data_IF_839889432665
#
_entry.id   IF_839889432665
#
_cell.length_a   1.000
_cell.length_b   1.000
_cell.length_c   1.000
_cell.angle_alpha   90.00
_cell.angle_beta   90.00
_cell.angle_gamma   90.00
#
_symmetry.space_group_name_H-M   'P 1'
#
loop_
_entity.id
_entity.type
_entity.pdbx_description
1 polymer ?
#
# COMPACT_ATOMS: atom_id res chain seq x y z
N UNK A 1 -20.16 -10.32 14.95
CA UNK A 1 -18.26 -11.11 15.22
C UNK A 1 -17.52 -10.05 14.81
N UNK A 2 -16.81 -9.62 15.51
CA UNK A 2 -15.84 -9.30 15.18
C UNK A 2 -14.37 -9.34 14.43
N UNK A 3 -14.69 -9.65 12.69
CA UNK A 3 -14.10 -10.35 12.01
C UNK A 3 -13.22 -9.44 11.30
N UNK A 4 -11.97 -9.59 11.37
CA UNK A 4 -10.49 -8.50 11.00
C UNK A 4 -9.93 -9.44 9.83
N UNK A 5 -9.51 -8.80 8.58
CA UNK A 5 -9.81 -9.54 7.44
C UNK A 5 -8.24 -8.28 7.07
N UNK A 6 -7.06 -8.97 7.19
CA UNK A 6 -5.92 -8.47 6.41
C UNK A 6 -5.50 -9.12 5.29
N UNK A 7 -5.49 -8.77 4.39
CA UNK A 7 -5.30 -9.16 3.23
C UNK A 7 -4.02 -9.48 2.92
N UNK A 8 -3.37 -10.36 2.62
CA UNK A 8 -1.79 -10.71 1.79
C UNK A 8 -1.91 -10.58 0.86
N UNK A 9 -1.57 -9.24 -0.20
CA UNK A 9 -1.45 -9.48 -1.45
C UNK A 9 -0.18 -10.36 -2.21
N UNK A 10 -0.50 -11.21 -3.07
CA UNK A 10 0.19 -11.99 -3.43
C UNK A 10 -0.03 -12.41 -4.98
N UNK A 11 1.16 -12.43 -5.65
CA UNK A 11 0.78 -12.85 -7.26
C UNK A 11 1.88 -14.53 -7.48
N UNK A 12 2.66 -14.85 -6.28
CA UNK A 12 3.18 -16.43 -6.66
C UNK A 12 2.59 -16.64 -5.20
N UNK A 13 2.72 -18.36 -5.14
CA UNK A 13 2.92 -19.01 -3.83
C UNK A 13 3.48 -18.59 -3.01
N UNK A 14 3.38 -18.59 -1.59
CA UNK A 14 3.83 -18.24 -0.62
C UNK A 14 3.49 -18.86 0.64
N UNK A 15 4.58 -18.59 2.10
CA UNK A 15 3.88 -19.08 3.22
C UNK A 15 3.28 -17.99 3.63
N UNK A 16 2.28 -18.36 3.57
CA UNK A 16 1.10 -17.40 4.25
C UNK A 16 0.86 -17.78 6.16
N UNK A 17 0.52 -16.55 6.77
CA UNK A 17 0.61 -16.66 8.44
C UNK A 17 -0.94 -17.53 8.70
N UNK A 18 -0.52 -18.00 9.49
CA UNK A 18 -1.32 -19.23 10.01
C UNK A 18 -2.38 -18.73 10.52
N UNK A 19 -3.17 -17.40 11.30
CA UNK A 19 -3.99 -16.94 11.67
C UNK A 19 -5.06 -16.55 10.86
N UNK A 20 -6.23 -17.11 11.30
CA UNK A 20 -7.68 -16.98 9.91
C UNK A 20 -7.78 -15.35 9.72
N UNK A 21 -7.08 -14.22 10.36
CA UNK A 21 -7.65 -13.04 10.00
C UNK A 21 -6.38 -12.65 9.00
N UNK A 22 -5.48 -13.22 8.33
CA UNK A 22 -4.95 -12.99 7.53
C UNK A 22 -5.91 -14.04 6.27
N UNK A 23 -5.85 -13.20 4.88
CA UNK A 23 -6.69 -13.35 4.03
C UNK A 23 -5.71 -13.03 2.76
N UNK A 24 -4.86 -14.64 2.33
CA UNK A 24 -4.22 -14.75 1.05
C UNK A 24 -5.16 -14.10 -0.52
N UNK A 25 -4.58 -13.39 -0.95
CA UNK A 25 -4.78 -12.35 -2.00
C UNK A 25 -4.52 -12.66 -3.26
N UNK A 26 -4.94 -13.62 -4.57
CA UNK A 26 -3.73 -13.49 -5.40
C UNK A 26 -5.01 -12.09 -6.42
N UNK A 27 -3.03 -11.34 -6.65
CA UNK A 27 -3.70 -10.10 -7.44
C UNK A 27 -3.52 -10.31 -8.57
N UNK A 28 -4.28 -9.68 -9.49
CA UNK A 28 -4.43 -9.68 -10.75
C UNK A 28 -4.71 -11.40 -11.26
N UNK A 29 -5.43 -11.91 -10.50
CA UNK A 29 -5.62 -12.96 -10.95
C UNK A 29 -6.30 -13.26 -12.43
N UNK A 30 -7.26 -12.55 -12.99
CA UNK A 30 -7.52 -12.33 -14.23
C UNK A 30 -6.34 -12.78 -15.16
N UNK A 31 -7.14 -13.98 -16.25
CA UNK A 31 -6.11 -14.43 -17.03
C UNK A 31 -4.60 -15.44 -16.51
N UNK A 32 -4.51 -15.36 -15.44
CA UNK A 32 -3.41 -16.04 -14.63
C UNK A 32 -3.87 -17.61 -14.30
N UNK A 33 -2.78 -18.54 -14.38
CA UNK A 33 -3.00 -19.48 -13.06
C UNK A 33 -3.66 -20.11 -11.85
N UNK A 34 -3.99 -20.72 -11.15
CA UNK A 34 -4.63 -20.88 -9.68
C UNK A 34 -3.27 -20.93 -8.97
N UNK A 35 -3.23 -20.55 -7.73
CA UNK A 35 -2.25 -20.14 -6.68
C UNK A 35 -3.14 -20.99 -5.47
N UNK A 36 -4.21 -21.44 -5.32
CA UNK A 36 -4.91 -21.69 -4.28
C UNK A 36 -5.38 -20.48 -3.20
N UNK A 37 -5.44 -19.67 -4.05
CA UNK A 37 -5.99 -18.32 -2.88
C UNK A 37 -6.76 -17.78 -3.70
N UNK A 38 -8.21 -17.25 -2.65
CA UNK A 38 -8.78 -15.91 -3.34
C UNK A 38 -8.32 -15.27 -4.47
N UNK A 39 -9.08 -15.19 -6.11
CA UNK A 39 -8.45 -14.51 -6.78
C UNK A 39 -9.24 -12.71 -6.56
N UNK A 40 -8.71 -11.72 -6.55
CA UNK A 40 -9.59 -10.54 -6.72
C UNK A 40 -10.29 -10.11 -8.37
N UNK A 41 -10.66 -11.52 -9.02
CA UNK A 41 -11.15 -11.51 -9.99
C UNK A 41 -12.34 -11.87 -9.96
N UNK A 42 -13.32 -11.96 -9.01
CA UNK A 42 -14.72 -12.14 -8.34
C UNK A 42 -15.56 -10.87 -7.82
N UNK A 43 -16.51 -10.73 -7.79
CA UNK A 43 -17.46 -9.65 -7.79
C UNK A 43 -17.23 -8.63 -8.71
N UNK A 44 -17.14 -7.34 -7.67
CA UNK A 44 -17.23 -6.33 -8.44
C UNK A 44 -15.49 -5.97 -8.27
N UNK A 45 -14.59 -5.63 -9.20
CA UNK A 45 -13.31 -5.91 -9.44
C UNK A 45 -12.49 -4.70 -10.36
N UNK A 46 -11.48 -4.76 -10.45
CA UNK A 46 -10.13 -4.73 -11.36
C UNK A 46 -8.99 -4.96 -11.49
N UNK A 47 -9.49 -6.57 -11.25
CA UNK A 47 -8.30 -7.46 -11.37
C UNK A 47 -7.44 -7.14 -12.98
N UNK A 48 -7.66 -7.13 -14.26
CA UNK A 48 -7.62 -6.62 -15.40
C UNK A 48 -6.03 -5.69 -15.17
N UNK A 49 -6.75 -4.46 -14.45
CA UNK A 49 -5.95 -3.32 -14.36
C UNK A 49 -3.93 -3.75 -13.58
N UNK A 50 -4.48 -4.88 -12.69
CA UNK A 50 -2.98 -5.68 -12.09
C UNK A 50 -1.79 -4.70 -12.73
N UNK A 51 -1.18 -4.61 -14.07
CA UNK A 51 -0.59 -4.54 -14.41
C UNK A 51 0.26 -2.83 -14.61
N UNK A 52 -0.87 -2.00 -13.59
CA UNK A 52 -0.82 -0.63 -13.82
C UNK A 52 -0.89 -0.13 -12.31
N UNK A 53 -2.37 -0.91 -11.80
CA UNK A 53 -2.57 -0.78 -10.45
C UNK A 53 -1.87 -1.71 -9.07
N UNK A 54 -0.97 -2.83 -9.68
CA UNK A 54 -0.44 -3.76 -8.49
C UNK A 54 -1.46 -4.24 -7.92
N UNK A 55 -0.92 -4.54 -6.50
CA UNK A 55 -1.60 -4.71 -5.63
C UNK A 55 -2.97 -3.94 -5.18
N UNK A 56 -3.08 -2.55 -5.41
CA UNK A 56 -4.56 -1.72 -5.33
C UNK A 56 -5.65 -2.57 -6.01
N UNK A 57 -5.28 -3.46 -6.62
CA UNK A 57 -6.45 -4.49 -7.61
C UNK A 57 -6.93 -5.85 -6.05
N UNK A 58 -6.20 -6.09 -5.21
CA UNK A 58 -6.59 -6.63 -4.33
C UNK A 58 -7.33 -5.47 -3.08
N UNK A 59 -7.06 -4.40 -3.20
CA UNK A 59 -7.37 -3.43 -2.46
C UNK A 59 -8.55 -2.78 -2.66
N UNK A 60 -9.22 -2.81 -3.78
CA UNK A 60 -10.29 -2.45 -4.76
C UNK A 60 -11.36 -3.83 -4.69
N UNK A 61 -10.94 -5.03 -4.76
CA UNK A 61 -11.52 -5.68 -4.20
C UNK A 61 -12.29 -6.32 -2.64
N UNK A 62 -11.09 -5.62 -1.91
CA UNK A 62 -11.77 -5.30 -0.52
C UNK A 62 -12.75 -4.78 -0.10
N UNK A 63 -12.81 -3.56 -0.70
CA UNK A 63 -13.66 -2.36 -0.37
C UNK A 63 -14.56 -2.64 -0.99
N UNK A 64 -14.81 -3.34 -2.07
CA UNK A 64 -16.46 -3.53 -2.94
C UNK A 64 -17.00 -5.41 -2.16
N UNK A 65 -16.32 -5.91 -1.74
CA UNK A 65 -16.74 -7.15 -1.71
C UNK A 65 -16.35 -7.85 -0.27
N UNK A 66 -15.42 -7.13 0.60
CA UNK A 66 -15.54 -7.61 1.83
C UNK A 66 -16.89 -6.94 2.93
N UNK A 67 -17.29 -7.79 3.79
CA UNK A 67 -17.96 -7.70 5.18
C UNK A 67 -17.11 -7.94 6.00
N UNK A 68 -16.90 -6.91 6.71
CA UNK A 68 -16.18 -7.14 8.15
C UNK A 68 -15.61 -5.87 8.91
N UNK A 69 -15.65 -5.95 9.81
CA UNK A 69 -15.42 -4.53 11.14
C UNK A 69 -14.16 -3.95 10.77
N UNK A 70 -13.04 -4.81 10.66
CA UNK A 70 -11.50 -4.18 10.28
C UNK A 70 -10.84 -4.79 8.97
N UNK A 71 -10.21 -4.15 8.34
CA UNK A 71 -9.56 -4.14 6.93
C UNK A 71 -7.72 -3.64 6.77
N UNK A 72 -7.45 -4.94 6.67
CA UNK A 72 -6.08 -4.61 6.77
C UNK A 72 -5.32 -4.79 4.89
N UNK A 73 -4.07 -4.44 4.79
CA UNK A 73 -3.75 -4.91 3.64
C UNK A 73 -2.05 -4.63 4.08
N UNK A 74 -1.55 -6.15 3.57
CA UNK A 74 -0.14 -6.53 3.92
C UNK A 74 0.34 -7.40 2.35
N UNK A 75 1.88 -7.04 2.65
CA UNK A 75 2.13 -7.70 1.09
C UNK A 75 2.62 -9.63 1.50
N UNK A 76 3.11 -10.40 0.43
CA UNK A 76 3.12 -11.75 0.74
C UNK A 76 4.48 -11.73 1.43
N UNK A 77 5.32 -11.04 1.97
CA UNK A 77 6.56 -10.81 2.09
C UNK A 77 7.30 -9.91 3.65
N UNK A 78 6.22 -9.13 3.51
CA UNK A 78 6.31 -8.20 4.85
C UNK A 78 4.81 -8.06 5.66
N UNK A 79 5.07 -8.45 6.91
CA UNK A 79 4.08 -8.56 7.74
C UNK A 79 4.51 -7.44 9.09
N UNK A 80 3.29 -7.07 9.38
CA UNK A 80 3.33 -6.27 11.10
C UNK A 80 3.98 -6.63 11.83
N UNK A 81 4.49 -6.78 12.93
CA UNK A 81 5.37 -7.21 13.74
C UNK A 81 4.80 -7.07 15.10
N UNK A 82 4.11 -8.28 16.39
CA UNK A 82 4.06 -7.88 17.64
C UNK A 82 5.42 -7.09 18.56
N UNK A 83 6.56 -8.35 18.22
CA UNK A 83 7.93 -7.46 18.63
C UNK A 83 9.19 -7.87 17.49
N UNK A 84 10.22 -8.00 18.17
CA UNK A 84 11.63 -8.05 17.61
C UNK A 84 11.55 -9.54 17.99
N UNK A 85 11.06 -10.32 16.67
CA UNK A 85 11.62 -11.87 16.62
C UNK A 85 12.40 -12.21 16.50
N UNK A 86 12.97 -13.37 17.14
CA UNK A 86 14.32 -14.41 16.92
C UNK A 86 14.51 -15.17 15.75
N UNK A 87 15.70 -15.51 14.72
CA UNK A 87 16.03 -15.97 14.11
C UNK A 87 15.43 -16.94 13.56
N UNK A 88 14.91 -17.79 14.12
CA UNK A 88 14.97 -19.37 14.44
C UNK A 88 13.29 -19.70 14.04
N UNK A 89 12.58 -18.53 14.18
CA UNK A 89 11.30 -18.44 13.50
C UNK A 89 10.68 -18.54 12.19
N UNK A 90 9.87 -18.97 11.56
CA UNK A 90 9.34 -18.77 10.32
C UNK A 90 8.98 -17.55 9.79
N UNK A 91 9.25 -17.48 8.74
CA UNK A 91 8.74 -16.16 8.23
C UNK A 91 7.67 -15.63 8.83
N UNK A 92 6.91 -16.74 7.96
CA UNK A 92 5.09 -16.58 8.82
C UNK A 92 4.62 -16.52 9.81
N UNK A 93 5.06 -16.95 10.78
CA UNK A 93 5.33 -16.97 11.87
C UNK A 93 5.26 -15.55 13.30
N UNK A 94 5.97 -15.08 12.26
CA UNK A 94 6.15 -13.81 13.10
C UNK A 94 4.99 -12.51 12.88
N UNK A 95 4.26 -12.58 11.62
CA UNK A 95 2.91 -11.76 11.74
C UNK A 95 2.69 -11.81 12.98
N UNK A 96 1.93 -10.54 12.90
CA UNK A 96 1.18 -9.54 14.18
C UNK A 96 0.05 -10.79 14.90
N UNK A 97 -0.17 -10.70 16.02
CA UNK A 97 -1.00 -11.74 16.42
C UNK A 97 -2.86 -11.03 16.52
N UNK A 98 -4.09 -11.74 16.29
CA UNK A 98 -5.54 -11.02 15.97
C UNK A 98 -5.34 -10.69 17.33
N UNK A 99 -5.24 -11.13 18.65
CA UNK A 99 -4.89 -10.73 20.05
C UNK A 99 -4.47 -8.85 19.89
N UNK A 100 -2.80 -8.96 19.62
CA UNK A 100 -2.59 -7.92 19.57
C UNK A 100 -3.13 -6.85 18.58
N UNK A 101 -3.04 -7.18 16.93
CA UNK A 101 -3.96 -6.31 16.39
C UNK A 101 -5.40 -5.87 17.42
N UNK A 102 -5.99 -6.48 17.63
CA UNK A 102 -7.30 -6.27 18.46
C UNK A 102 -6.88 -4.99 19.64
N UNK A 103 -6.01 -5.44 20.09
CA UNK A 103 -5.29 -4.60 21.67
C UNK A 103 -4.96 -3.32 20.87
N UNK A 104 -4.17 -3.21 19.59
CA UNK A 104 -4.15 -2.04 19.11
C UNK A 104 -4.77 -1.14 18.47
N UNK A 105 -6.15 -1.84 18.24
CA UNK A 105 -7.33 -0.91 18.05
C UNK A 105 -8.41 -0.62 19.03
N UNK A 106 -8.19 -0.63 19.74
CA UNK A 106 -8.61 -0.23 20.89
C UNK A 106 -8.79 1.35 21.57
N UNK A 107 -7.39 1.44 21.67
CA UNK A 107 -6.88 2.89 21.58
C UNK A 107 -6.46 3.56 20.39
N UNK A 108 -6.46 3.46 19.30
CA UNK A 108 -5.55 3.79 17.98
C UNK A 108 -6.58 3.68 16.78
N UNK A 109 -7.17 4.35 15.66
CA UNK A 109 -7.61 4.26 14.67
C UNK A 109 -7.15 3.59 13.02
N UNK A 110 -5.45 3.71 13.46
CA UNK A 110 -5.06 2.71 12.31
C UNK A 110 -4.22 2.10 12.97
N UNK A 111 -3.59 1.21 12.81
CA UNK A 111 -2.29 0.84 12.28
C UNK A 111 -1.47 0.66 11.01
N UNK A 112 0.01 1.33 11.06
CA UNK A 112 0.90 1.14 9.96
C UNK A 112 1.91 0.98 10.36
N UNK A 113 2.98 0.86 8.94
CA UNK A 113 4.63 0.83 9.48
C UNK A 113 5.05 2.22 10.01
N UNK A 114 6.11 2.00 10.76
CA UNK A 114 7.28 3.24 10.62
C UNK A 114 7.21 3.90 9.43
N UNK A 115 6.99 5.34 9.77
CA UNK A 115 7.80 6.03 8.51
C UNK A 115 9.52 5.87 8.25
N UNK A 116 9.47 5.52 7.18
CA UNK A 116 10.85 5.77 6.03
C UNK A 116 11.57 7.47 6.45
N UNK A 117 12.87 7.31 7.05
CA UNK A 117 13.30 8.73 6.66
C UNK A 117 14.16 8.70 5.49
N UNK A 118 13.72 9.97 4.51
CA UNK A 118 14.60 10.21 3.31
C UNK A 118 15.46 11.50 3.38
N UNK A 119 16.69 10.67 4.10
CA UNK A 119 18.02 12.12 4.38
C UNK A 119 18.26 12.74 3.16
N UNK A 120 17.96 12.73 2.24
CA UNK A 120 18.63 13.66 1.59
C UNK A 120 17.27 14.26 0.56
N UNK A 121 16.40 14.03 0.17
CA UNK A 121 15.60 14.02 -0.71
C UNK A 121 14.18 14.77 0.20
N UNK A 122 13.51 15.28 -0.62
CA UNK A 122 11.80 15.66 -0.10
C UNK A 122 10.89 14.07 -1.09
N UNK A 123 10.01 13.71 -0.69
CA UNK A 123 8.79 12.50 -1.00
C UNK A 123 8.92 13.08 -2.67
N UNK A 124 9.01 14.40 -3.00
CA UNK A 124 8.27 14.92 -4.22
C UNK A 124 9.98 14.64 -4.94
N UNK A 125 10.87 15.02 -4.57
CA UNK A 125 12.14 14.89 -5.62
C UNK A 125 12.48 13.56 -5.44
N UNK A 126 12.63 12.58 -4.39
CA UNK A 126 12.61 11.44 -4.28
C UNK A 126 11.72 10.68 -5.59
N UNK A 127 10.26 11.10 -5.60
CA UNK A 127 9.43 10.34 -6.87
C UNK A 127 10.15 10.87 -8.23
N UNK A 128 10.62 12.44 -8.59
CA UNK A 128 11.30 12.87 -9.16
C UNK A 128 12.31 12.20 -9.89
N UNK A 129 13.06 11.78 -9.13
CA UNK A 129 14.72 10.81 -9.41
C UNK A 129 14.15 9.58 -10.01
N UNK A 130 12.81 8.75 -9.50
CA UNK A 130 12.31 7.47 -9.60
C UNK A 130 11.96 7.13 -10.99
N UNK A 131 10.41 8.19 -11.38
CA UNK A 131 9.18 7.77 -11.43
C UNK A 131 9.29 9.22 -12.35
N UNK A 132 8.26 9.41 -13.78
CA UNK A 132 7.92 10.13 -13.83
C UNK A 132 7.00 11.29 -13.43
N UNK A 133 7.67 12.53 -13.17
CA UNK A 133 7.22 13.86 -12.47
C UNK A 133 5.36 14.49 -12.50
N UNK A 134 5.79 14.54 -13.94
CA UNK A 134 4.50 14.75 -14.63
C UNK A 134 3.13 14.18 -14.20
N UNK A 135 3.29 13.17 -13.94
CA UNK A 135 1.86 12.02 -13.10
C UNK A 135 1.46 12.38 -11.40
N UNK A 136 2.40 13.28 -11.24
CA UNK A 136 2.63 12.91 -10.19
C UNK A 136 1.85 14.52 -9.81
N UNK A 137 2.44 15.45 -10.52
CA UNK A 137 2.04 16.71 -10.78
C UNK A 137 0.43 16.99 -11.08
N UNK A 138 -0.08 15.51 -12.03
CA UNK A 138 -1.63 16.24 -12.81
C UNK A 138 -1.91 15.23 -11.32
N UNK A 139 -1.52 14.38 -10.78
CA UNK A 139 -2.33 13.64 -9.43
C UNK A 139 -2.69 14.83 -8.74
N UNK A 140 -1.78 16.03 -8.46
CA UNK A 140 -2.40 17.10 -7.66
C UNK A 140 -3.16 17.94 -8.23
N UNK A 141 -2.91 18.23 -9.52
CA UNK A 141 -3.43 19.38 -10.20
C UNK A 141 -5.24 18.41 -10.03
N UNK A 142 -5.46 16.98 -10.03
CA UNK A 142 -6.48 16.41 -10.12
C UNK A 142 -7.46 16.46 -8.68
N UNK A 143 -6.54 16.60 -7.62
CA UNK A 143 -6.73 16.77 -6.09
C UNK A 143 -7.45 18.13 -6.14
N UNK A 144 -6.61 19.38 -6.64
CA UNK A 144 -7.29 20.40 -6.63
C UNK A 144 -8.62 20.63 -7.12
N UNK A 145 -8.95 19.55 -7.77
CA UNK A 145 -10.66 19.66 -8.64
C UNK A 145 -11.66 19.02 -7.72
N UNK A 146 -11.26 17.64 -7.15
CA UNK A 146 -12.30 16.64 -6.74
C UNK A 146 -12.17 17.02 -5.73
N UNK A 147 -10.97 17.38 -4.62
CA UNK A 147 -10.45 16.89 -3.42
C UNK A 147 -10.12 18.37 -2.81
N UNK A 148 -9.92 20.10 -3.38
CA UNK A 148 -9.14 20.63 -2.49
C UNK A 148 -8.97 20.91 -1.55
N UNK A 149 -9.63 20.46 -0.24
CA UNK A 149 -9.62 20.01 1.28
C UNK A 149 -8.10 19.46 1.07
N UNK A 150 -7.66 18.44 0.34
CA UNK A 150 -7.01 17.78 0.64
C UNK A 150 -5.42 17.93 0.17
N UNK A 151 -5.23 19.39 -0.36
CA UNK A 151 -4.29 19.90 -1.22
C UNK A 151 -3.49 20.70 -0.75
N UNK A 152 -3.40 21.06 0.51
CA UNK A 152 -2.51 21.55 1.44
C UNK A 152 -2.00 20.29 2.52
N UNK A 153 -2.24 18.92 2.78
CA UNK A 153 -1.98 17.62 3.14
C UNK A 153 -1.48 17.23 2.14
N UNK A 154 -1.56 17.21 0.77
CA UNK A 154 -0.61 16.66 -0.33
C UNK A 154 0.72 17.29 -0.49
N UNK A 155 0.54 19.12 -0.52
CA UNK A 155 2.08 19.66 -0.71
C UNK A 155 3.04 19.11 0.37
N UNK A 156 2.34 18.96 2.08
CA UNK A 156 2.72 18.73 3.34
C UNK A 156 3.74 17.85 2.98
N UNK A 157 3.07 16.50 2.91
CA UNK A 157 3.40 15.45 2.24
C UNK A 157 4.56 15.28 1.33
N UNK A 158 4.44 16.16 0.37
CA UNK A 158 5.39 16.00 -1.04
C UNK A 158 6.66 16.76 -0.66
N UNK A 159 6.74 17.92 0.38
CA UNK A 159 8.05 18.68 0.47
C UNK A 159 8.61 17.69 1.87
N UNK A 160 7.70 17.00 2.79
CA UNK A 160 8.41 16.16 4.05
C UNK A 160 9.58 15.18 3.48
N UNK A 161 10.60 14.55 4.11
CA UNK A 161 11.27 13.87 3.98
C UNK A 161 11.25 12.82 4.38
N UNK A 162 9.72 12.15 4.84
CA UNK A 162 9.31 10.87 5.67
C UNK A 162 7.79 10.45 4.98
N UNK A 163 7.94 8.93 4.96
CA UNK A 163 6.64 8.07 4.55
C UNK A 163 6.37 7.33 5.03
N UNK A 164 5.18 6.73 5.55
CA UNK A 164 4.67 5.50 5.79
C UNK A 164 5.02 4.56 4.31
N UNK A 165 5.53 3.25 4.17
CA UNK A 165 5.93 2.56 2.86
C UNK A 165 5.05 1.63 2.91
N UNK A 166 4.71 0.90 1.25
CA UNK A 166 4.19 -0.08 1.43
C UNK A 166 2.78 -0.35 1.26
N UNK A 167 1.99 1.21 1.00
CA UNK A 167 0.56 0.64 1.17
C UNK A 167 0.16 0.25 2.55
N UNK A 168 0.55 -0.67 3.56
CA UNK A 168 0.41 -1.38 4.62
C UNK A 168 -0.63 -0.67 5.98
N UNK A 169 -1.79 -0.65 5.94
CA UNK A 169 -2.35 -0.44 7.19
C UNK A 169 -2.85 -1.62 7.51
N UNK A 170 -3.67 -1.04 9.19
CA UNK A 170 -4.97 -2.18 9.74
C UNK A 170 -5.76 -1.01 10.20
N UNK A 171 -7.27 -0.75 10.00
CA UNK A 171 -8.13 -0.15 10.03
C UNK A 171 -8.88 -0.29 10.42
N UNK A 172 -10.30 0.10 11.08
CA UNK A 172 -11.54 -0.17 10.78
C UNK A 172 -12.70 0.30 9.60
N UNK A 173 -12.99 -0.28 9.38
CA UNK A 173 -13.87 -0.80 7.87
C UNK A 173 -14.58 0.81 7.24
N UNK A 174 -14.78 1.45 8.19
CA UNK A 174 -15.50 3.10 7.95
C UNK A 174 -14.01 4.22 7.51
N UNK A 175 -13.08 3.82 8.37
CA UNK A 175 -11.77 4.67 7.46
C UNK A 175 -11.05 3.92 6.33
N UNK A 176 -11.43 2.73 6.50
CA UNK A 176 -11.10 2.18 5.20
C UNK A 176 -11.97 2.24 3.92
N UNK A 177 -13.12 2.57 3.95
CA UNK A 177 -13.94 2.63 3.04
C UNK A 177 -14.32 4.19 2.55
N UNK A 178 -13.45 4.92 3.61
CA UNK A 178 -13.77 6.51 3.26
C UNK A 178 -12.15 7.16 2.56
N UNK A 179 -11.32 6.44 2.96
CA UNK A 179 -9.71 5.98 2.25
C UNK A 179 -9.98 5.34 0.72
N UNK A 180 -10.78 4.33 0.66
CA UNK A 180 -11.10 3.85 -1.07
C UNK A 180 -11.65 4.42 -1.62
N UNK A 181 -12.86 5.21 -1.10
CA UNK A 181 -13.50 6.40 -2.09
C UNK A 181 -12.58 7.39 -2.46
N UNK A 182 -11.93 7.95 -1.71
CA UNK A 182 -11.15 8.98 -2.39
C UNK A 182 -10.09 8.71 -3.16
N UNK A 183 -9.12 7.51 -2.79
CA UNK A 183 -8.20 7.15 -3.40
C UNK A 183 -8.73 6.80 -4.65
N UNK A 184 -9.64 5.96 -5.26
CA UNK A 184 -10.17 5.27 -6.47
C UNK A 184 -10.65 6.28 -7.22
N UNK A 185 -11.37 7.22 -6.95
CA UNK A 185 -11.69 8.29 -7.29
C UNK A 185 -10.69 9.44 -7.87
N UNK A 186 -9.55 9.60 -7.14
CA UNK A 186 -8.50 10.05 -8.08
C UNK A 186 -7.77 9.19 -9.00
N UNK A 187 -7.31 7.89 -8.72
CA UNK A 187 -6.48 6.75 -9.48
C UNK A 187 -7.82 6.95 -10.91
N UNK A 188 -8.64 6.85 -10.69
CA UNK A 188 -9.65 6.46 -11.69
C UNK A 188 -9.62 7.68 -12.63
N UNK A 189 -9.95 8.94 -12.44
CA UNK A 189 -9.48 10.12 -13.20
C UNK A 189 -8.26 10.08 -13.86
N UNK A 190 -6.92 10.05 -12.73
CA UNK A 190 -5.79 9.56 -13.58
C UNK A 190 -5.47 9.07 -14.55
N UNK A 191 -6.04 7.30 -14.61
CA UNK A 191 -6.17 6.54 -15.32
C UNK A 191 -6.51 7.32 -16.77
N UNK A 192 -7.25 7.82 -16.61
CA UNK A 192 -7.92 8.09 -18.24
C UNK A 192 -7.09 9.65 -18.57
N UNK A 193 -6.40 10.29 -17.66
CA UNK A 193 -5.36 11.86 -18.38
C UNK A 193 -3.75 11.28 -18.29
N UNK A 194 -3.57 10.21 -18.00
CA UNK A 194 -2.17 9.76 -18.50
C UNK A 194 -2.35 8.35 -19.75
N UNK A 195 -1.02 8.54 -20.57
CA UNK A 195 -0.74 7.73 -21.25
C UNK A 195 0.56 6.95 -20.81
N UNK A 196 0.03 5.93 -20.50
CA UNK A 196 1.21 4.74 -20.07
C UNK A 196 1.61 3.94 -21.16
N UNK A 197 1.17 4.05 -22.56
CA UNK A 197 1.84 3.23 -23.09
C UNK A 197 2.97 3.24 -24.04
N UNK A 198 3.84 3.99 -23.78
CA UNK A 198 5.47 4.02 -23.72
C UNK A 198 6.26 4.43 -22.74
N UNK A 199 5.03 3.43 -21.66
CA UNK A 199 5.81 3.23 -20.14
C UNK A 199 6.95 1.89 -20.19
N UNK A 200 8.22 1.56 -19.71
CA UNK A 200 8.60 0.72 -19.29
C UNK A 200 7.73 -0.59 -18.54
N UNK A 201 8.11 -1.33 -18.14
CA UNK A 201 7.63 -2.60 -17.23
C UNK A 201 7.58 -2.31 -15.76
N UNK A 202 8.64 -1.28 -15.35
CA UNK A 202 8.82 -0.65 -14.44
C UNK A 202 7.62 0.33 -13.97
N UNK A 203 7.80 1.45 -15.03
CA UNK A 203 7.06 2.86 -14.72
C UNK A 203 5.36 2.39 -15.16
N UNK A 204 5.42 1.50 -16.02
CA UNK A 204 3.53 1.56 -15.68
C UNK A 204 2.90 1.04 -14.79
N UNK A 205 3.60 0.68 -13.39
CA UNK A 205 3.14 0.79 -12.00
C UNK A 205 2.87 1.70 -11.19
N UNK A 206 2.44 3.42 -12.27
CA UNK A 206 2.08 4.55 -11.85
C UNK A 206 1.52 4.63 -10.68
N UNK A 207 0.33 4.04 -10.85
CA UNK A 207 -1.00 4.41 -9.80
C UNK A 207 -0.42 3.38 -8.38
N UNK A 208 0.50 2.48 -8.72
CA UNK A 208 0.92 1.58 -7.34
C UNK A 208 2.28 3.04 -6.64
N UNK A 209 2.76 3.66 -7.83
CA UNK A 209 3.72 4.60 -7.00
C UNK A 209 2.97 5.60 -6.34
N UNK A 210 1.79 6.11 -7.35
CA UNK A 210 0.98 7.26 -6.42
C UNK A 210 -0.05 6.82 -5.25
N UNK A 211 -0.16 5.81 -4.99
CA UNK A 211 -1.28 5.36 -4.15
C UNK A 211 -0.57 5.66 -2.30
N UNK A 212 0.90 5.43 -3.07
CA UNK A 212 1.82 4.83 -1.51
C UNK A 212 2.30 6.41 -1.49
N UNK A 213 1.92 7.75 -2.24
CA UNK A 213 2.17 9.10 -1.59
C UNK A 213 0.57 8.88 -1.15
N UNK A 214 -0.09 9.19 -1.97
CA UNK A 214 -1.74 9.64 -1.32
C UNK A 214 -2.39 8.85 -0.04
N UNK A 215 -1.77 6.99 0.33
CA UNK A 215 -2.08 7.12 1.32
C UNK A 215 -1.54 7.86 2.78
N UNK A 216 -0.72 8.61 2.69
CA UNK A 216 0.40 9.34 3.25
C UNK A 216 -0.46 10.68 3.32
N UNK A 217 -0.99 10.87 2.44
CA UNK A 217 -1.99 12.75 2.19
C UNK A 217 -3.32 12.15 2.47
N UNK A 218 -3.73 11.00 2.91
CA UNK A 218 -5.25 10.82 3.06
C UNK A 218 -4.90 10.89 4.88
N UNK A 219 -4.12 10.21 5.17
CA UNK A 219 -3.52 10.26 6.94
C UNK A 219 -2.97 11.27 7.41
N UNK A 220 -2.47 12.30 6.92
CA UNK A 220 -2.51 13.46 7.19
C UNK A 220 -3.56 14.22 7.52
N UNK A 221 -4.43 14.47 6.52
CA UNK A 221 -5.37 14.96 6.55
C UNK A 221 -6.70 13.92 7.36
N UNK A 222 -6.64 13.12 7.72
CA UNK A 222 -7.64 12.34 8.36
C UNK A 222 -7.91 12.56 9.67
N UNK A 223 -6.65 13.24 10.42
CA UNK A 223 -6.24 13.31 12.00
C UNK A 223 -6.94 12.48 12.65
N UNK A 224 -6.17 11.35 12.16
CA UNK A 224 -6.72 9.84 12.77
C UNK A 224 -5.49 9.24 13.95
N UNK A 225 -6.01 8.95 15.16
CA UNK A 225 -5.22 7.73 16.20
C UNK A 225 -4.15 6.95 15.58
N UNK A 226 -2.78 7.80 14.84
CA UNK A 226 -2.04 6.95 14.42
C UNK A 226 -1.16 5.68 15.06
N UNK A 227 -1.29 4.31 14.95
CA UNK A 227 -0.32 3.39 15.90
C UNK A 227 0.58 3.19 15.16
N UNK A 228 2.14 3.60 15.38
CA UNK A 228 3.35 2.82 14.03
C UNK A 228 3.92 1.47 14.95
N UNK A 229 3.89 1.02 13.96
CA UNK A 229 4.20 -0.66 14.29
C UNK A 229 5.82 -0.95 12.95
N UNK A 230 6.80 -2.02 13.56
CA UNK A 230 7.84 -2.55 13.19
C UNK A 230 7.35 -3.50 11.85
N UNK A 231 7.56 -3.42 10.62
CA UNK A 231 7.59 -4.31 9.21
C UNK A 231 8.76 -5.26 9.47
N UNK A 232 8.14 -6.31 9.49
CA UNK A 232 9.61 -7.58 8.88
C UNK A 232 9.63 -7.52 7.30
N UNK A 233 10.81 -7.68 6.62
CA UNK A 233 11.00 -8.44 5.48
C UNK A 233 11.50 -9.55 5.06
N UNK A 234 10.93 -10.59 4.89
CA UNK A 234 10.79 -12.30 4.40
C UNK A 234 12.58 -12.23 3.65
N UNK A 235 12.22 -11.33 2.46
CA UNK A 235 13.46 -11.12 1.44
C UNK A 235 14.98 -10.71 2.36
N UNK A 236 15.73 -11.16 1.84
CA UNK A 236 17.33 -9.75 2.32
C UNK A 236 17.63 -9.18 1.30
N UNK A 237 17.61 -7.90 1.92
CA UNK A 237 17.57 -6.75 0.93
C UNK A 237 19.25 -6.89 0.30
N UNK A 238 19.85 -6.30 -0.80
CA UNK A 238 20.91 -6.49 -1.43
C UNK A 238 21.15 -5.29 -1.14
N UNK A 239 21.84 -4.63 -0.31
CA UNK A 239 22.18 -3.38 0.03
C UNK A 239 23.63 -2.57 -0.81
N UNK A 240 24.35 -3.54 -1.59
CA UNK A 240 25.45 -2.89 -2.44
C UNK A 240 24.65 -2.21 -3.89
N UNK A 241 23.40 -3.05 -4.21
CA UNK A 241 22.68 -3.24 -5.59
C UNK A 241 21.94 -1.93 -4.95
N UNK A 242 21.02 -1.62 -4.34
CA UNK A 242 20.01 -0.54 -3.75
C UNK A 242 20.73 0.73 -3.24
N UNK A 243 21.60 1.10 -3.40
CA UNK A 243 22.88 1.59 -2.84
C UNK A 243 23.40 2.51 -4.44
N UNK A 244 23.78 1.73 -5.32
CA UNK A 244 24.11 1.71 -6.45
C UNK A 244 22.69 2.41 -7.55
N UNK A 245 21.92 1.83 -6.91
CA UNK A 245 20.87 2.19 -8.03
C UNK A 245 20.37 3.35 -7.76
N UNK A 246 20.05 3.79 -6.21
CA UNK A 246 20.10 5.25 -5.83
C UNK A 246 20.81 6.17 -6.47
N UNK A 247 22.14 5.96 -6.30
CA UNK A 247 23.26 6.61 -6.89
C UNK A 247 22.64 7.27 -8.92
N UNK A 248 23.08 6.29 -9.27
CA UNK A 248 22.07 6.25 -10.81
C UNK A 248 21.21 6.86 -11.06
N UNK A 249 19.94 6.98 -10.58
CA UNK A 249 18.84 7.88 -10.24
C UNK A 249 18.89 9.27 -9.78
N UNK A 250 20.26 9.46 -9.60
CA UNK A 250 20.81 10.48 -8.71
C UNK A 250 21.34 11.89 -9.49
N UNK A 251 22.16 10.72 -10.87
CA UNK A 251 22.70 11.60 -12.32
C UNK A 251 22.33 11.97 -13.50
N UNK A 252 20.51 11.23 -13.26
CA UNK A 252 20.02 11.23 -14.13
C UNK A 252 19.47 12.52 -14.49
#
# INVERSE_FOLDING_TARGET
>A
MSDIKILVATHKKYEMPEESMYLPIHVGREGKEDLGYIGDNTGDNISKKNKTFCELTGLYWAWKNLDCNYVGLSHYRRYFLDHFHNKKESESSKAMSQATVKSLLESNDVIVPKKRDYYIESVRSHYANAHNISDLEKTREIISELSPEYLSSFDKVMNSRQLHLYNMFIMDKKNFDSYATWLFDILFRLENEIDVSSYDSYQKRVFGFISERLFNVWLEESNLNIKTVPVFNCEKINWSKKITSFLIRKVK
#
